data_IF_959471964416
#
_entry.id   IF_959471964416
#
_cell.length_a   1.000
_cell.length_b   1.000
_cell.length_c   1.000
_cell.angle_alpha   90.00
_cell.angle_beta   90.00
_cell.angle_gamma   90.00
#
_symmetry.space_group_name_H-M   'P 1'
#
loop_
_entity.id
_entity.type
_entity.pdbx_description
1 polymer ?
#
# COMPACT_ATOMS: atom_id res chain seq x y z
N UNK A 1 14.90 17.01 -18.16
CA UNK A 1 15.40 15.78 -17.10
C UNK A 1 15.81 14.52 -17.94
N UNK A 2 16.61 13.93 -17.21
CA UNK A 2 17.44 12.65 -17.98
C UNK A 2 15.82 11.88 -18.38
N UNK A 3 15.33 11.67 -19.43
CA UNK A 3 14.86 10.69 -19.75
C UNK A 3 14.63 9.39 -18.55
N UNK A 4 15.56 8.84 -18.99
CA UNK A 4 16.06 7.73 -17.79
C UNK A 4 16.16 8.08 -16.30
N UNK A 5 16.18 9.36 -16.00
CA UNK A 5 15.55 9.25 -14.53
C UNK A 5 14.28 9.08 -14.12
N UNK A 6 13.28 9.64 -15.28
CA UNK A 6 11.99 9.90 -15.39
C UNK A 6 11.12 8.52 -15.09
N UNK A 7 11.70 7.42 -16.20
CA UNK A 7 11.28 6.25 -16.24
C UNK A 7 11.58 5.33 -15.12
N UNK A 8 12.73 5.51 -14.51
CA UNK A 8 13.35 4.86 -13.76
C UNK A 8 12.87 4.97 -12.44
N UNK A 9 12.46 6.07 -12.11
CA UNK A 9 11.57 6.75 -11.40
C UNK A 9 10.04 6.01 -10.61
N UNK A 10 9.19 6.11 -12.42
CA UNK A 10 7.91 5.78 -12.56
C UNK A 10 8.07 4.40 -12.01
N UNK A 11 8.94 3.38 -12.86
CA UNK A 11 9.21 1.62 -12.61
C UNK A 11 9.59 1.81 -11.17
N UNK A 12 10.35 2.54 -10.07
CA UNK A 12 10.54 2.14 -9.13
C UNK A 12 9.24 2.17 -8.24
N UNK A 13 8.30 3.28 -8.66
CA UNK A 13 6.91 3.60 -8.16
C UNK A 13 6.39 2.69 -7.80
N UNK A 14 6.05 2.12 -9.15
CA UNK A 14 5.60 0.83 -9.66
C UNK A 14 5.43 -0.32 -9.22
N UNK A 15 6.61 -0.51 -9.07
CA UNK A 15 7.19 -1.75 -8.33
C UNK A 15 6.87 -1.72 -6.48
N UNK A 16 6.82 -0.35 -5.62
CA UNK A 16 6.53 0.14 -4.32
C UNK A 16 4.98 0.04 -4.38
N UNK A 17 4.35 0.28 -5.15
CA UNK A 17 2.91 -0.02 -5.08
C UNK A 17 2.58 -1.10 -5.32
N UNK A 18 3.01 -2.01 -6.17
CA UNK A 18 2.02 -2.99 -6.65
C UNK A 18 3.24 -4.46 -5.11
N UNK A 19 4.00 -3.85 -4.72
CA UNK A 19 4.68 -4.52 -3.62
C UNK A 19 3.82 -4.77 -2.05
N UNK A 20 3.15 -3.36 -1.72
CA UNK A 20 2.49 -2.53 -1.00
C UNK A 20 1.15 -3.46 -1.53
N UNK A 21 0.54 -3.16 -2.53
CA UNK A 21 -0.89 -4.02 -3.09
C UNK A 21 -0.66 -5.66 -2.26
N UNK A 22 0.10 -6.01 -3.01
CA UNK A 22 0.38 -7.80 -2.92
C UNK A 22 0.31 -7.42 -1.36
N UNK A 23 1.10 -7.01 -0.64
CA UNK A 23 1.33 -7.00 0.83
C UNK A 23 -0.20 -7.09 1.45
N UNK A 24 -1.18 -6.09 1.20
CA UNK A 24 -2.22 -5.50 1.37
C UNK A 24 -3.44 -6.98 1.39
N UNK A 25 -3.24 -7.38 0.44
CA UNK A 25 -3.85 -8.66 -0.28
C UNK A 25 -3.98 -9.73 0.83
N UNK A 26 -2.90 -9.62 0.85
CA UNK A 26 -2.31 -11.04 2.02
C UNK A 26 -2.45 -10.61 3.05
N UNK A 27 -2.46 -9.53 3.73
CA UNK A 27 -3.25 -8.87 5.07
C UNK A 27 -4.62 -8.24 5.27
N UNK A 28 -5.72 -9.02 4.34
CA UNK A 28 -6.59 -7.67 4.29
C UNK A 28 -7.56 -8.21 5.47
N UNK A 29 -7.04 -8.89 5.99
CA UNK A 29 -7.47 -9.17 7.91
C UNK A 29 -7.15 -8.22 8.30
N UNK A 30 -5.88 -7.87 8.41
CA UNK A 30 -5.42 -7.17 9.49
C UNK A 30 -6.00 -5.17 8.63
N UNK A 31 -6.14 -4.88 7.47
CA UNK A 31 -6.41 -3.66 7.13
C UNK A 31 -7.86 -4.08 7.52
N UNK A 32 -8.78 -4.93 7.28
CA UNK A 32 -10.43 -4.96 8.13
C UNK A 32 -10.32 -4.32 9.43
N UNK A 33 -9.67 -4.89 10.49
CA UNK A 33 -9.01 -4.88 11.83
C UNK A 33 -8.56 -3.00 11.84
N UNK A 34 -8.64 -2.01 11.17
CA UNK A 34 -8.24 -1.02 11.28
C UNK A 34 -8.81 0.16 11.11
N UNK A 35 -10.44 -0.75 10.38
CA UNK A 35 -11.52 0.32 10.46
C UNK A 35 -12.77 -0.50 11.10
N UNK A 36 -12.36 -1.70 12.23
CA UNK A 36 -13.13 -2.05 12.69
C UNK A 36 -13.38 -1.15 14.38
N UNK A 37 -15.00 -0.84 14.49
CA UNK A 37 -14.90 -0.63 15.68
C UNK A 37 -14.66 -1.02 17.01
N UNK A 38 -15.68 -2.02 16.69
CA UNK A 38 -15.49 -3.23 18.26
C UNK A 38 -15.32 -4.75 17.91
N UNK A 39 -14.68 -5.59 18.68
CA UNK A 39 -13.97 -6.82 17.79
C UNK A 39 -15.11 -8.11 18.78
N UNK A 40 -16.54 -7.97 18.19
CA UNK A 40 -17.21 -8.90 18.47
C UNK A 40 -16.57 -10.46 18.43
N UNK A 41 -15.58 -10.42 18.12
CA UNK A 41 -14.75 -11.98 18.14
C UNK A 41 -13.27 -11.80 18.57
N UNK A 42 -12.75 -12.64 19.80
CA UNK A 42 -11.36 -12.55 20.53
C UNK A 42 -10.71 -13.42 18.97
N UNK A 43 -9.43 -12.77 18.79
CA UNK A 43 -8.57 -13.70 17.57
C UNK A 43 -8.17 -14.86 18.25
N UNK A 44 -8.90 -15.91 17.16
CA UNK A 44 -8.46 -17.56 18.14
C UNK A 44 -7.03 -17.58 17.48
N UNK A 45 -5.77 -18.79 18.12
CA UNK A 45 -4.74 -18.66 17.64
C UNK A 45 -4.11 -19.29 16.51
N UNK A 46 -4.79 -17.99 15.53
CA UNK A 46 -4.26 -18.33 13.64
C UNK A 46 -3.10 -17.57 13.59
N UNK A 47 -2.53 -16.68 12.46
CA UNK A 47 -1.54 -16.27 12.09
C UNK A 47 -1.49 -15.19 12.41
N UNK A 48 0.10 -14.93 12.90
CA UNK A 48 0.61 -13.78 13.90
C UNK A 48 0.09 -12.52 12.87
N UNK A 49 -0.92 -11.31 13.69
CA UNK A 49 -1.59 -10.46 12.89
C UNK A 49 -0.01 -9.37 12.63
N UNK A 50 -0.46 -8.37 11.73
CA UNK A 50 0.72 -7.40 11.24
C UNK A 50 0.19 -6.01 12.41
N UNK A 51 1.30 -5.77 12.80
CA UNK A 51 1.30 -4.07 13.84
C UNK A 51 -0.11 -3.34 12.98
N UNK A 52 -1.21 -2.30 13.54
CA UNK A 52 -1.85 -1.54 12.83
C UNK A 52 -1.10 -0.31 12.40
N UNK A 53 0.20 -0.19 12.87
CA UNK A 53 1.48 0.92 11.99
C UNK A 53 1.73 0.12 10.92
N UNK A 54 2.01 -1.05 10.97
CA UNK A 54 2.63 -0.99 9.48
C UNK A 54 1.82 -1.35 8.52
N UNK A 55 0.38 -1.59 8.91
CA UNK A 55 -0.90 -2.16 7.58
C UNK A 55 -1.28 -0.66 7.36
N UNK A 56 -1.33 0.41 7.92
CA UNK A 56 -1.92 2.21 7.89
C UNK A 56 -0.39 2.90 6.99
N UNK A 57 1.27 2.33 7.19
CA UNK A 57 1.96 2.13 6.32
C UNK A 57 2.13 1.69 5.52
N UNK A 58 1.86 0.44 4.76
CA UNK A 58 1.15 -0.23 3.53
C UNK A 58 0.43 0.58 2.47
N UNK A 59 -1.11 0.73 3.44
CA UNK A 59 -1.89 1.24 2.80
C UNK A 59 -1.66 2.84 2.83
N UNK A 60 -0.66 3.73 3.25
CA UNK A 60 -0.38 4.79 2.83
C UNK A 60 0.63 5.17 1.93
N UNK A 61 1.56 3.83 1.66
CA UNK A 61 2.56 3.72 0.40
C UNK A 61 1.56 3.04 -0.92
N UNK A 62 0.70 2.48 -1.04
CA UNK A 62 0.00 2.02 -1.57
C UNK A 62 -0.87 3.06 -2.51
N UNK A 63 -1.60 3.99 -1.58
CA UNK A 63 -2.22 4.94 -1.80
C UNK A 63 -1.38 6.23 -2.93
N UNK A 64 -0.19 6.65 -2.07
CA UNK A 64 0.50 7.23 -2.96
C UNK A 64 0.91 7.11 -4.21
N UNK A 65 1.04 6.17 -4.11
CA UNK A 65 2.31 5.29 -5.07
C UNK A 65 1.11 5.97 -6.46
N UNK A 66 -0.06 5.55 -6.04
CA UNK A 66 -1.69 5.46 -7.11
C UNK A 66 -1.25 7.40 -7.06
N UNK A 67 -1.58 8.19 -6.32
CA UNK A 67 -1.31 9.56 -6.21
C UNK A 67 -0.15 9.83 -7.36
N UNK A 68 1.28 10.22 -6.89
CA UNK A 68 2.09 10.29 -7.74
C UNK A 68 2.33 9.40 -9.28
N UNK A 69 1.44 8.71 -9.58
CA UNK A 69 0.88 7.97 -11.04
C UNK A 69 0.30 8.77 -11.91
N UNK A 70 -0.91 9.09 -10.75
CA UNK A 70 -1.75 9.78 -11.34
C UNK A 70 -1.12 11.66 -11.68
N UNK A 71 -0.64 12.17 -11.03
CA UNK A 71 0.02 13.34 -11.05
C UNK A 71 1.38 13.13 -12.18
N UNK A 72 1.93 12.36 -12.11
CA UNK A 72 3.33 12.06 -13.44
C UNK A 72 2.25 11.93 -14.85
N UNK A 73 1.35 11.32 -14.63
CA UNK A 73 0.63 11.20 -16.12
C UNK A 73 -0.45 12.45 -16.01
N UNK A 74 -0.59 13.22 -15.15
CA UNK A 74 -1.08 14.62 -15.45
C UNK A 74 -0.10 15.40 -16.34
N UNK A 75 0.68 15.20 -15.75
CA UNK A 75 2.10 16.71 -16.38
C UNK A 75 3.11 16.03 -17.38
N UNK A 76 2.72 14.45 -18.15
CA UNK A 76 3.55 14.05 -19.19
C UNK A 76 2.39 13.80 -20.51
N UNK A 77 1.47 13.97 -20.36
CA UNK A 77 0.38 13.96 -21.29
C UNK A 77 0.06 15.76 -21.64
#
# INVERSE_FOLDING_TARGET
MPLITMQAAIFIIGVVTLGSGAWLLVHARDVARLFRREPDIAVGPGRKQASKATTWTMLAVFNAGWIIALVFWSLTI
#
